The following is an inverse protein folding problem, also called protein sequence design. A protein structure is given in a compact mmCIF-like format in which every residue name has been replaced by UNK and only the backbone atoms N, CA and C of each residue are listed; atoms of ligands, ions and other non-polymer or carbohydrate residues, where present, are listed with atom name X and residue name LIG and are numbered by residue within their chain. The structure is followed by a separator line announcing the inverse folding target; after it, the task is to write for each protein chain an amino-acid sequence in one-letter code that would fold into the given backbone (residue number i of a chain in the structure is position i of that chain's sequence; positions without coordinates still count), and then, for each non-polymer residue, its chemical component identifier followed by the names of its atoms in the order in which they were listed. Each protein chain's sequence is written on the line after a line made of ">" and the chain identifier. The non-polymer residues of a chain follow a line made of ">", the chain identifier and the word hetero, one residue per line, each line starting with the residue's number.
data_IF_193637289233
#
_entry.id   IF_193637289233
#
_cell.length_a   1.000
_cell.length_b   1.000
_cell.length_c   1.000
_cell.angle_alpha   90.00
_cell.angle_beta   90.00
_cell.angle_gamma   90.00
#
_symmetry.space_group_name_H-M   'P 1'
#
loop_
_entity.id
_entity.type
_entity.pdbx_description
1 polymer ?
#
# COMPACT_ATOMS: atom_id res chain seq x y z
N UNK A 1 3.69 5.37 22.85
CA UNK A 1 4.67 4.89 22.53
C UNK A 1 5.74 5.23 21.50
N UNK A 2 7.28 4.83 21.84
CA UNK A 2 8.14 4.95 20.77
C UNK A 2 7.70 3.79 19.35
N UNK A 3 8.12 4.39 18.37
CA UNK A 3 8.00 3.50 17.17
C UNK A 3 9.09 3.59 16.64
N UNK A 4 10.31 2.42 15.90
CA UNK A 4 11.00 3.29 15.02
C UNK A 4 10.61 1.35 13.91
N UNK A 5 10.28 2.61 12.31
CA UNK A 5 9.92 1.18 11.29
C UNK A 5 11.10 1.52 10.32
N UNK A 6 12.03 0.44 9.83
CA UNK A 6 13.13 0.54 9.45
C UNK A 6 12.51 0.24 8.19
N UNK A 7 13.01 1.73 6.92
CA UNK A 7 12.55 1.14 5.67
C UNK A 7 11.18 1.98 5.44
N UNK A 8 11.82 3.44 4.52
CA UNK A 8 10.69 3.95 3.90
C UNK A 8 10.13 3.74 2.35
N UNK A 9 9.41 2.33 2.51
CA UNK A 9 8.79 1.81 0.90
C UNK A 9 7.38 1.86 1.82
N UNK A 10 6.34 1.63 0.44
CA UNK A 10 5.27 1.18 1.16
C UNK A 10 4.54 0.86 1.88
N UNK A 11 5.34 0.01 2.56
CA UNK A 11 4.67 -0.92 3.85
C UNK A 11 5.06 -0.31 5.07
N UNK A 12 6.44 0.25 4.82
CA UNK A 12 7.01 1.12 6.23
C UNK A 12 6.15 2.36 6.22
N UNK A 13 5.62 3.03 5.30
CA UNK A 13 5.19 4.12 5.41
C UNK A 13 3.32 3.51 6.02
N UNK A 14 2.52 2.32 5.52
CA UNK A 14 1.56 2.11 5.87
C UNK A 14 1.94 1.74 7.44
N UNK A 15 2.68 1.45 7.67
CA UNK A 15 2.66 0.43 9.47
C UNK A 15 3.33 2.11 10.08
N UNK A 16 3.83 3.45 9.67
CA UNK A 16 4.24 4.13 10.77
C UNK A 16 2.63 4.93 10.29
N UNK A 17 2.15 5.28 9.29
CA UNK A 17 0.40 5.78 9.87
C UNK A 17 -0.18 4.84 10.10
N UNK A 18 -0.85 4.09 10.48
CA UNK A 18 -1.50 2.97 10.93
C UNK A 18 -0.90 3.46 12.47
N UNK A 19 0.59 3.22 12.85
CA UNK A 19 0.57 3.30 14.34
C UNK A 19 0.67 4.75 14.72
N UNK A 20 0.60 5.61 14.16
CA UNK A 20 0.27 7.07 14.22
C UNK A 20 -1.21 7.32 14.76
N UNK A 21 -1.79 6.82 13.86
CA UNK A 21 -3.11 6.67 13.69
C UNK A 21 -3.77 6.11 15.33
N UNK A 22 -2.95 5.08 15.79
CA UNK A 22 -3.94 4.56 16.98
C UNK A 22 -3.80 5.30 18.47
N UNK A 23 -3.02 6.10 18.15
CA UNK A 23 -3.02 7.17 19.77
C UNK A 23 -2.03 8.23 19.30
N UNK A 24 -2.39 9.71 19.56
CA UNK A 24 -1.95 10.32 19.13
C UNK A 24 -0.55 10.69 20.47
N UNK A 25 -0.27 9.91 21.45
CA UNK A 25 1.15 9.37 22.18
C UNK A 25 1.93 8.74 21.35
N UNK A 26 1.79 8.49 20.19
CA UNK A 26 2.44 7.75 19.71
C UNK A 26 3.53 8.40 18.69
N UNK A 27 4.92 8.44 19.22
CA UNK A 27 6.18 9.12 18.08
C UNK A 27 6.65 7.57 17.46
N UNK A 28 6.31 8.10 15.97
CA UNK A 28 6.57 7.22 15.10
C UNK A 28 8.13 8.00 14.38
N UNK A 29 9.15 7.19 14.29
CA UNK A 29 10.18 7.23 13.61
C UNK A 29 10.35 6.44 12.30
N UNK A 30 10.42 6.81 11.10
CA UNK A 30 10.48 6.14 9.61
C UNK A 30 12.31 6.18 9.36
N UNK A 31 12.98 4.60 9.17
CA UNK A 31 14.45 4.92 8.78
C UNK A 31 14.50 4.59 7.37
N UNK A 32 15.20 5.29 6.86
CA UNK A 32 15.55 4.97 5.28
C UNK A 32 16.72 4.65 4.99
N UNK A 33 17.61 3.76 4.31
CA UNK A 33 18.84 4.06 3.94
C UNK A 33 19.26 4.99 2.74
N UNK A 34 18.70 5.35 2.03
CA UNK A 34 18.45 5.58 0.52
C UNK A 34 18.38 7.01 0.90
N UNK A 35 18.78 7.88 0.00
CA UNK A 35 18.81 9.34 0.07
C UNK A 35 17.34 9.64 -0.06
N UNK A 36 16.20 8.98 -0.72
CA UNK A 36 14.62 9.35 -0.98
C UNK A 36 14.03 8.05 0.05
N UNK A 37 12.95 8.67 0.46
CA UNK A 37 11.95 7.55 0.77
C UNK A 37 10.83 7.45 -0.50
N UNK A 38 10.60 6.04 -0.83
CA UNK A 38 9.50 6.12 -2.04
C UNK A 38 10.32 5.53 -2.77
N UNK A 39 11.23 5.59 -3.14
CA UNK A 39 11.94 5.80 -4.58
C UNK A 39 11.09 4.70 -5.50
N UNK A 40 11.16 3.50 -5.08
CA UNK A 40 10.58 2.04 -5.35
C UNK A 40 9.28 2.53 -6.13
N UNK A 41 8.69 3.60 -5.32
CA UNK A 41 6.88 3.65 -5.33
C UNK A 41 6.98 4.45 -6.51
N UNK A 42 7.42 5.31 -6.13
CA UNK A 42 8.01 6.03 -7.38
C UNK A 42 8.01 6.12 -9.07
N UNK A 43 8.50 5.05 -9.13
CA UNK A 43 9.09 4.46 -10.32
C UNK A 43 8.16 3.29 -10.93
N UNK A 44 7.40 2.98 -10.14
CA UNK A 44 6.33 1.83 -10.03
C UNK A 44 5.11 2.23 -11.18
N UNK A 45 4.72 1.24 -12.04
CA UNK A 45 3.67 1.54 -13.21
C UNK A 45 4.21 2.31 -13.91
N UNK A 46 5.57 2.44 -13.96
CA UNK A 46 6.29 3.57 -15.32
C UNK A 46 5.97 5.19 -14.59
N UNK A 47 6.19 5.00 -13.12
CA UNK A 47 6.11 6.46 -12.90
C UNK A 47 4.57 7.02 -12.49
N UNK A 48 3.41 5.88 -12.59
CA UNK A 48 1.85 6.10 -12.29
C UNK A 48 1.40 5.58 -11.36
N UNK A 49 2.46 4.60 -10.21
CA UNK A 49 2.15 3.97 -9.22
C UNK A 49 1.00 3.30 -9.18
N UNK A 50 1.09 1.67 -9.76
CA UNK A 50 -0.01 0.58 -9.85
C UNK A 50 -0.25 0.35 -8.40
N UNK A 51 -0.95 1.35 -8.07
CA UNK A 51 -1.15 0.97 -6.31
C UNK A 51 -1.75 -0.27 -5.93
N UNK A 52 -2.43 -1.41 -6.56
CA UNK A 52 -2.95 -2.15 -6.06
C UNK A 52 -3.43 -3.12 -7.94
N UNK A 53 -4.35 -4.04 -7.24
CA UNK A 53 -4.92 -4.65 -8.62
C UNK A 53 -6.44 -5.45 -7.58
N UNK A 54 -7.49 -5.16 -8.81
CA UNK A 54 -8.60 -5.79 -8.36
C UNK A 54 -9.41 -6.73 -8.77
N UNK A 55 -8.80 -8.17 -8.05
CA UNK A 55 -9.43 -9.15 -8.04
C UNK A 55 -10.70 -9.48 -8.04
N UNK A 56 -11.62 -10.44 -8.28
CA UNK A 56 -12.98 -10.67 -8.13
C UNK A 56 -12.94 -11.04 -6.25
N UNK A 57 -12.06 -11.58 -6.12
CA UNK A 57 -12.02 -11.80 -4.38
C UNK A 57 -10.88 -12.02 -3.55
N UNK A 58 -10.44 -12.41 -2.24
CA UNK A 58 -9.15 -12.54 -1.56
C UNK A 58 -8.69 -13.84 -2.14
N UNK A 59 -9.08 -14.83 -2.22
CA UNK A 59 -8.35 -16.09 -3.02
C UNK A 59 -8.14 -16.12 -4.24
N UNK A 60 -8.78 -15.52 -4.92
CA UNK A 60 -8.61 -15.66 -6.50
C UNK A 60 -6.60 -14.14 -6.51
N UNK A 61 -7.19 -12.86 -5.55
CA UNK A 61 -6.16 -12.44 -5.36
C UNK A 61 -4.83 -12.63 -4.77
N UNK A 62 -4.82 -14.00 -3.79
CA UNK A 62 -4.04 -14.46 -2.32
C UNK A 62 -3.22 -15.72 -3.46
N UNK A 63 -3.91 -16.15 -4.69
CA UNK A 63 -3.38 -17.33 -6.02
C UNK A 63 -2.72 -16.48 -6.46
N UNK A 64 -2.15 -14.91 -6.75
CA UNK A 64 -1.28 -14.67 -7.27
C UNK A 64 0.02 -14.57 -6.52
N UNK A 65 0.21 -14.69 -5.84
CA UNK A 65 1.44 -15.05 -4.91
C UNK A 65 1.99 -16.59 -4.32
N UNK A 66 1.66 -17.46 -4.96
CA UNK A 66 2.16 -18.58 -4.48
C UNK A 66 2.55 -19.33 -3.63
N UNK A 67 4.25 -18.39 -3.62
CA UNK A 67 4.53 -18.19 -2.06
C UNK A 67 4.39 -17.84 -0.82
N UNK A 68 3.01 -16.50 -0.45
CA UNK A 68 2.68 -16.39 0.34
C UNK A 68 1.21 -16.52 0.39
N UNK A 69 0.77 -17.49 -0.37
CA UNK A 69 -0.88 -17.47 -0.63
C UNK A 69 -1.75 -17.73 0.61
N UNK A 70 -1.09 -18.68 1.76
CA UNK A 70 -1.77 -19.12 2.61
C UNK A 70 -1.65 -18.21 4.05
N UNK A 71 -0.94 -17.10 3.61
CA UNK A 71 -0.65 -16.22 4.68
C UNK A 71 -1.45 -15.13 4.21
N UNK A 72 -1.42 -14.58 2.62
CA UNK A 72 -2.20 -13.71 2.51
C UNK A 72 -3.64 -13.88 2.59
N UNK A 73 -4.54 -15.35 2.15
CA UNK A 73 -5.51 -15.51 2.36
C UNK A 73 -5.82 -15.06 4.00
N UNK A 74 -5.19 -15.33 4.88
CA UNK A 74 -5.44 -14.82 6.25
C UNK A 74 -5.40 -13.40 6.52
N UNK A 75 -4.68 -12.50 5.67
CA UNK A 75 -4.24 -11.16 6.77
C UNK A 75 -5.39 -10.00 5.68
N UNK A 76 -5.53 -10.57 4.40
CA UNK A 76 -6.66 -9.67 3.29
C UNK A 76 -7.96 -9.75 3.82
N UNK A 77 -8.10 -10.37 4.95
CA UNK A 77 -9.28 -10.45 5.38
C UNK A 77 -9.26 -9.18 6.71
N UNK A 78 -8.50 -8.65 6.56
CA UNK A 78 -8.03 -7.66 7.83
C UNK A 78 -7.82 -6.20 7.20
N UNK A 79 -7.45 -6.50 6.13
CA UNK A 79 -6.86 -5.32 4.86
C UNK A 79 -6.74 -5.80 3.69
N UNK A 80 -7.99 -5.70 2.92
CA UNK A 80 -8.06 -6.16 1.05
C UNK A 80 -7.44 -5.48 0.27
N UNK A 81 -7.20 -5.43 -0.99
CA UNK A 81 -6.89 -4.72 -2.25
C UNK A 81 -8.13 -3.86 -2.22
N UNK A 82 -9.16 -3.96 -2.06
CA UNK A 82 -10.79 -2.89 -1.81
C UNK A 82 -10.12 -1.97 -0.74
N UNK A 83 -10.04 -2.56 0.78
CA UNK A 83 -9.80 -1.29 1.84
C UNK A 83 -8.47 -0.68 1.24
N UNK A 84 -7.37 -0.98 0.25
CA UNK A 84 -6.20 -0.10 0.12
C UNK A 84 -6.93 0.89 -1.14
N UNK A 85 -8.23 0.51 -1.71
CA UNK A 85 -8.84 1.96 -2.73
C UNK A 85 -9.31 2.73 -1.74
N UNK A 86 -9.74 2.40 -1.29
CA UNK A 86 -10.97 3.21 0.38
C UNK A 86 -9.98 4.14 0.96
N UNK A 87 -9.02 3.50 1.16
CA UNK A 87 -8.04 4.05 2.05
C UNK A 87 -6.81 5.24 1.29
N UNK A 88 -6.81 5.49 -0.19
CA UNK A 88 -5.94 6.36 -1.35
C UNK A 88 -7.27 7.35 -1.43
N UNK A 89 -8.83 6.88 -1.32
CA UNK A 89 -9.51 7.79 -2.12
C UNK A 89 -10.61 8.57 -0.71
N UNK A 90 -10.15 8.08 0.07
CA UNK A 90 -10.65 8.33 1.89
C UNK A 90 -9.47 9.59 1.89
N UNK A 91 -8.13 9.73 1.20
CA UNK A 91 -7.09 10.97 1.27
C UNK A 91 -7.30 11.79 0.16
N UNK A 92 -8.15 11.91 -0.77
CA UNK A 92 -8.17 12.28 -2.01
C UNK A 92 -7.42 12.14 -2.86
N UNK A 93 -7.28 11.15 -2.79
CA UNK A 93 -6.44 10.70 -4.55
C UNK A 93 -7.35 9.82 -5.22
N UNK A 94 -7.86 9.90 -6.30
CA UNK A 94 -9.11 9.30 -6.85
C UNK A 94 -8.31 8.20 -7.51
N UNK A 95 -9.02 6.88 -7.83
CA UNK A 95 -8.05 6.00 -8.47
C UNK A 95 -9.14 5.43 -9.65
N UNK A 96 -8.44 4.81 -10.81
CA UNK A 96 -9.30 3.87 -11.78
C UNK A 96 -8.62 2.17 -12.15
N UNK A 97 -8.99 1.71 -12.09
CA UNK A 97 -9.10 0.70 -12.81
C UNK A 97 -8.70 0.77 -14.49
N UNK A 98 -7.97 0.12 -14.67
CA UNK A 98 -7.50 -0.43 -16.06
C UNK A 98 -7.72 -1.67 -16.52
N UNK A 99 -8.24 -2.14 -17.91
CA UNK A 99 -9.06 -3.39 -18.27
C UNK A 99 -8.67 -4.71 -17.61
N UNK A 100 -7.53 -4.54 -17.23
CA UNK A 100 -6.52 -5.75 -16.99
C UNK A 100 -6.33 -5.66 -15.19
N UNK A 101 -7.39 -5.04 -14.69
CA UNK A 101 -7.40 -4.96 -13.09
C UNK A 101 -6.55 -4.01 -12.33
N UNK A 102 -5.54 -3.73 -13.06
CA UNK A 102 -4.50 -2.45 -12.24
C UNK A 102 -5.51 -1.43 -11.67
N UNK A 103 -5.15 -1.01 -10.59
CA UNK A 103 -5.24 0.19 -10.14
C UNK A 103 -3.93 1.33 -10.39
N UNK A 104 -4.92 2.44 -10.78
CA UNK A 104 -3.66 3.67 -10.83
C UNK A 104 -4.51 5.27 -10.09
N UNK A 105 -3.65 5.64 -9.98
CA UNK A 105 -4.39 7.50 -9.40
C UNK A 105 -4.67 7.90 -10.99
N UNK A 106 -6.13 8.63 -10.68
CA UNK A 106 -6.60 9.12 -12.21
C UNK A 106 -5.28 10.07 -12.64
N UNK A 107 -4.30 11.05 -12.09
CA UNK A 107 -3.66 11.70 -12.70
C UNK A 107 -2.65 10.84 -13.49
N UNK A 108 -2.68 9.75 -12.89
CA UNK A 108 -1.51 9.20 -13.82
C UNK A 108 -0.10 9.52 -13.70
N UNK A 109 0.04 9.76 -12.07
CA UNK A 109 1.40 10.57 -11.72
C UNK A 109 1.50 9.55 -10.05
N UNK A 110 2.83 9.14 -9.97
CA UNK A 110 3.37 8.99 -8.50
C UNK A 110 3.48 9.89 -7.75
N UNK A 111 3.19 11.78 -8.45
CA UNK A 111 3.55 12.84 -7.85
C UNK A 111 2.39 13.73 -8.24
#
# INVERSE_FOLDING_TARGET
>A
MRILVVGGGAAGFMAGITAAEQSPDNEVVIAEKSLHTLSKVLVSGGGRCNVTNQPTDIRAFAANYPRGERFLNKILHDFSPHDTVKWFEKRGVPLKVEADGRVFPVSNKSL
#
